data_IF_605451273192
#
_entry.id   IF_605451273192
#
_cell.length_a   1.000
_cell.length_b   1.000
_cell.length_c   1.000
_cell.angle_alpha   90.00
_cell.angle_beta   90.00
_cell.angle_gamma   90.00
#
_symmetry.space_group_name_H-M   'P 1'
#
loop_
_entity.id
_entity.type
_entity.pdbx_description
1 polymer ?
#
# COMPACT_ATOMS: atom_id res chain seq x y z
N UNK A 1 -34.62 3.82 -29.56
CA UNK A 1 -34.24 4.28 -28.31
C UNK A 1 -35.71 4.39 -28.41
N UNK A 2 -36.51 3.23 -27.34
CA UNK A 2 -37.38 3.45 -26.33
C UNK A 2 -37.60 4.26 -25.54
N UNK A 3 -37.91 5.41 -24.89
CA UNK A 3 -38.22 6.29 -23.99
C UNK A 3 -38.51 5.37 -22.90
N UNK A 4 -38.14 4.63 -21.62
CA UNK A 4 -39.00 4.04 -20.58
C UNK A 4 -39.53 5.21 -19.60
N UNK A 5 -39.83 6.32 -19.91
CA UNK A 5 -40.21 7.25 -19.12
C UNK A 5 -40.82 8.18 -19.95
N UNK A 6 -42.21 8.86 -20.05
CA UNK A 6 -42.38 10.20 -20.69
C UNK A 6 -42.53 10.61 -19.61
N UNK A 7 -42.44 12.44 -20.06
CA UNK A 7 -43.00 13.47 -19.34
C UNK A 7 -43.72 14.63 -20.05
N UNK A 8 -44.62 14.34 -19.63
CA UNK A 8 -46.19 15.04 -20.72
C UNK A 8 -46.49 16.06 -19.71
N UNK A 9 -47.47 17.40 -20.07
CA UNK A 9 -48.93 17.69 -19.42
C UNK A 9 -49.67 17.07 -19.65
N UNK A 10 -49.85 16.43 -21.10
CA UNK A 10 -50.97 15.23 -21.26
C UNK A 10 -51.39 14.41 -20.58
N UNK A 11 -52.46 13.80 -20.64
CA UNK A 11 -52.89 13.03 -19.67
C UNK A 11 -52.62 11.40 -20.57
N UNK A 12 -51.77 10.65 -20.23
CA UNK A 12 -51.30 9.14 -20.87
C UNK A 12 -51.81 7.86 -20.29
N UNK A 13 -53.04 7.12 -20.76
CA UNK A 13 -54.06 6.23 -19.58
C UNK A 13 -53.30 5.44 -21.07
N UNK A 14 -52.38 4.44 -20.41
CA UNK A 14 -51.90 2.95 -20.84
C UNK A 14 -52.07 1.86 -19.73
N UNK A 15 -52.68 0.98 -19.87
CA UNK A 15 -52.56 -0.73 -19.62
C UNK A 15 -51.07 -0.86 -18.75
N UNK A 16 -50.39 -0.53 -17.50
CA UNK A 16 -49.56 -1.13 -17.14
C UNK A 16 -48.45 0.55 -16.77
N UNK A 17 -48.76 1.46 -17.33
CA UNK A 17 -47.90 2.46 -17.29
C UNK A 17 -48.74 3.00 -16.07
N UNK A 18 -47.21 3.94 -15.12
CA UNK A 18 -47.75 4.93 -14.00
C UNK A 18 -47.29 5.97 -13.88
N UNK A 19 -47.77 6.91 -13.46
CA UNK A 19 -47.46 8.07 -13.31
C UNK A 19 -47.49 9.50 -12.30
N UNK A 20 -46.78 10.11 -12.05
CA UNK A 20 -46.51 10.89 -10.97
C UNK A 20 -46.36 12.39 -11.03
N UNK A 21 -47.04 13.51 -10.59
CA UNK A 21 -46.68 14.73 -10.22
C UNK A 21 -45.46 14.95 -10.16
N UNK A 22 -44.50 16.00 -11.08
CA UNK A 22 -43.34 16.30 -10.85
C UNK A 22 -43.45 17.65 -10.33
N UNK A 23 -44.77 18.53 -9.78
CA UNK A 23 -44.39 19.74 -8.91
C UNK A 23 -45.00 18.85 -7.40
N UNK A 24 -45.23 17.51 -7.54
CA UNK A 24 -45.39 16.73 -6.16
C UNK A 24 -44.30 16.38 -5.94
N UNK A 25 -43.62 15.89 -6.30
CA UNK A 25 -42.03 15.05 -6.14
C UNK A 25 -40.90 16.33 -5.85
N UNK A 26 -40.76 17.40 -6.36
CA UNK A 26 -39.76 18.19 -6.79
C UNK A 26 -40.65 19.63 -5.49
N UNK A 27 -41.42 19.42 -4.73
CA UNK A 27 -42.10 20.66 -3.86
C UNK A 27 -42.34 21.63 -4.83
N UNK A 28 -42.90 21.85 -5.99
CA UNK A 28 -42.94 22.91 -6.94
C UNK A 28 -44.24 23.02 -7.93
N UNK A 29 -44.41 24.02 -8.26
CA UNK A 29 -45.98 24.11 -9.18
C UNK A 29 -45.84 23.49 -10.45
N UNK A 30 -44.62 22.11 -10.74
CA UNK A 30 -44.67 21.93 -12.13
C UNK A 30 -46.32 21.08 -12.18
N UNK A 31 -46.98 21.10 -13.03
CA UNK A 31 -47.95 20.44 -14.02
C UNK A 31 -47.96 19.20 -14.67
N UNK A 32 -46.48 18.80 -14.82
CA UNK A 32 -46.28 17.80 -16.00
C UNK A 32 -45.82 16.78 -15.17
N UNK A 33 -46.27 15.10 -15.67
CA UNK A 33 -46.30 14.24 -15.05
C UNK A 33 -45.16 13.04 -15.86
N UNK A 34 -44.62 12.68 -15.00
CA UNK A 34 -43.74 11.64 -15.59
C UNK A 34 -44.13 10.71 -15.06
N UNK A 35 -44.52 9.94 -16.68
CA UNK A 35 -44.77 8.46 -16.73
C UNK A 35 -43.81 7.41 -17.08
N UNK A 36 -44.16 6.18 -16.26
CA UNK A 36 -43.41 4.61 -16.53
C UNK A 36 -44.12 3.68 -16.09
N UNK A 37 -43.52 2.68 -17.04
CA UNK A 37 -43.53 1.37 -17.17
C UNK A 37 -43.80 0.50 -15.55
N UNK A 38 -44.80 0.43 -15.29
CA UNK A 38 -45.06 -0.71 -14.13
C UNK A 38 -44.43 -2.29 -13.81
N UNK A 39 -44.28 -2.27 -15.63
CA UNK A 39 -43.70 -3.65 -16.20
C UNK A 39 -42.72 -3.65 -17.10
N UNK A 40 -42.62 -4.52 -17.75
CA UNK A 40 -40.78 -4.25 -18.69
C UNK A 40 -41.03 -3.34 -20.42
N UNK A 41 -42.39 -2.80 -20.38
CA UNK A 41 -42.84 -1.96 -21.46
C UNK A 41 -41.94 -0.90 -21.42
N UNK A 42 -41.74 -0.43 -23.02
CA UNK A 42 -41.33 0.26 -23.28
C UNK A 42 -41.96 1.52 -24.44
N UNK A 43 -41.64 2.87 -23.63
CA UNK A 43 -42.57 3.64 -24.80
C UNK A 43 -41.58 3.99 -25.71
N UNK A 44 -42.56 3.34 -27.20
CA UNK A 44 -41.54 3.74 -28.71
C UNK A 44 -41.79 5.13 -29.19
N UNK A 45 -40.49 5.97 -29.52
CA UNK A 45 -40.39 6.78 -30.42
C UNK A 45 -40.02 6.58 -31.86
N UNK A 46 -40.48 7.10 -32.79
CA UNK A 46 -40.24 7.23 -33.84
C UNK A 46 -38.91 7.03 -34.43
N UNK A 47 -38.29 6.25 -35.08
CA UNK A 47 -36.78 6.22 -35.65
C UNK A 47 -35.13 5.78 -35.37
N UNK A 48 -35.61 5.36 -33.75
CA UNK A 48 -34.52 4.95 -33.04
C UNK A 48 -34.34 3.26 -33.16
N UNK A 49 -33.59 2.72 -33.47
CA UNK A 49 -33.03 1.34 -33.35
C UNK A 49 -32.98 0.25 -31.47
N UNK A 50 -33.27 -0.43 -31.65
CA UNK A 50 -33.07 -1.84 -30.56
C UNK A 50 -31.38 -1.75 -29.54
N UNK A 51 -31.31 -0.66 -28.73
CA UNK A 51 -30.23 -0.95 -27.79
C UNK A 51 -31.50 -1.18 -26.51
N UNK A 52 -30.21 -2.23 -25.63
CA UNK A 52 -31.26 -2.34 -24.45
C UNK A 52 -30.78 -1.13 -23.44
N UNK A 53 -31.59 -1.04 -22.90
CA UNK A 53 -31.59 0.53 -21.68
C UNK A 53 -32.35 -0.29 -20.70
N UNK A 54 -31.76 -0.21 -19.05
CA UNK A 54 -32.68 -0.10 -18.07
C UNK A 54 -33.58 0.96 -17.89
N UNK A 55 -34.56 0.86 -16.98
CA UNK A 55 -35.00 2.24 -16.65
C UNK A 55 -36.25 2.11 -16.21
N UNK A 56 -36.74 0.80 -15.83
CA UNK A 56 -38.23 0.63 -14.93
C UNK A 56 -38.15 1.33 -13.82
N UNK A 57 -39.04 0.91 -13.02
CA UNK A 57 -39.22 1.34 -11.56
C UNK A 57 -38.70 -0.25 -10.50
N UNK A 58 -37.68 -0.61 -10.87
CA UNK A 58 -36.92 -1.94 -10.43
C UNK A 58 -36.51 -1.13 -9.15
N UNK A 59 -36.27 -2.18 -8.31
CA UNK A 59 -35.37 -2.04 -6.80
C UNK A 59 -33.88 -1.37 -7.03
N UNK A 60 -33.31 -2.25 -7.92
CA UNK A 60 -32.57 -1.45 -8.26
C UNK A 60 -31.69 -0.55 -9.21
N UNK A 61 -32.88 0.31 -9.91
CA UNK A 61 -32.82 1.47 -10.66
C UNK A 61 -33.52 2.60 -9.38
N UNK A 62 -34.19 2.56 -8.52
CA UNK A 62 -34.65 3.34 -6.97
C UNK A 62 -33.81 3.27 -6.35
N UNK A 63 -32.46 2.62 -5.93
CA UNK A 63 -32.10 2.59 -4.52
C UNK A 63 -30.42 3.72 -5.17
N UNK A 64 -30.70 5.07 -4.76
CA UNK A 64 -29.10 5.65 -4.65
C UNK A 64 -28.57 4.99 -3.54
N UNK A 65 -27.43 4.91 -3.36
CA UNK A 65 -26.66 3.98 -2.25
C UNK A 65 -26.30 6.24 -1.97
N UNK A 66 -26.27 6.34 -0.37
CA UNK A 66 -25.51 7.37 0.12
C UNK A 66 -24.46 6.83 0.92
N UNK A 67 -23.16 6.94 0.38
CA UNK A 67 -21.97 6.75 0.89
C UNK A 67 -22.08 7.81 1.83
N UNK A 68 -21.70 7.40 3.26
CA UNK A 68 -21.43 8.82 4.29
C UNK A 68 -20.08 7.95 4.34
N UNK A 69 -18.73 8.98 3.67
CA UNK A 69 -17.40 8.68 3.47
C UNK A 69 -16.51 10.05 4.47
N UNK A 70 -16.59 9.08 5.64
CA UNK A 70 -15.70 10.30 6.73
C UNK A 70 -14.10 9.60 6.33
N UNK A 71 -13.62 10.83 5.07
CA UNK A 71 -12.46 10.76 5.30
C UNK A 71 -12.14 11.71 6.33
N UNK A 72 -10.92 10.99 7.52
CA UNK A 72 -10.06 11.18 8.64
C UNK A 72 -9.41 12.41 7.57
N UNK A 73 -9.30 13.75 7.62
CA UNK A 73 -8.63 14.51 7.07
C UNK A 73 -7.64 15.25 8.42
N UNK A 74 -7.49 14.08 9.04
CA UNK A 74 -5.82 14.22 9.67
C UNK A 74 -5.12 13.89 8.20
N UNK A 75 -4.17 14.81 8.36
CA UNK A 75 -2.58 14.50 7.69
C UNK A 75 -2.40 13.16 8.18
N UNK A 76 -2.33 12.19 7.22
CA UNK A 76 -2.10 11.12 7.53
C UNK A 76 -0.86 10.67 7.67
N UNK A 77 -0.58 10.34 9.35
CA UNK A 77 0.45 10.69 10.11
C UNK A 77 1.22 10.34 9.15
N UNK A 78 2.34 11.01 9.18
CA UNK A 78 3.52 10.39 8.14
C UNK A 78 3.85 9.56 8.58
N UNK A 79 4.37 8.46 7.72
CA UNK A 79 4.74 7.45 8.26
C UNK A 79 6.56 7.35 8.03
N UNK A 80 7.16 6.68 8.99
CA UNK A 80 8.87 6.66 8.72
C UNK A 80 9.06 5.96 7.47
N UNK A 81 10.01 6.41 6.72
CA UNK A 81 10.67 5.77 6.01
C UNK A 81 10.81 4.39 5.35
N UNK A 82 10.74 4.01 4.53
CA UNK A 82 10.99 1.91 4.53
C UNK A 82 12.16 1.67 4.09
N UNK A 83 13.47 0.98 4.92
CA UNK A 83 14.72 0.30 4.41
C UNK A 83 14.72 -1.19 4.06
N UNK A 84 15.60 -1.11 2.86
CA UNK A 84 15.82 -2.89 2.91
C UNK A 84 17.67 -3.10 2.77
N UNK A 85 17.76 -4.13 3.29
CA UNK A 85 19.10 -4.47 2.84
C UNK A 85 18.91 -4.99 1.25
N UNK A 86 20.14 -4.36 0.41
CA UNK A 86 20.39 -4.87 -0.69
C UNK A 86 20.42 -6.18 -0.92
N UNK A 87 19.80 -6.73 -2.22
CA UNK A 87 20.40 -7.84 -2.62
C UNK A 87 21.80 -8.56 -2.38
N UNK A 88 21.90 -9.45 -1.79
CA UNK A 88 23.52 -9.81 -1.62
C UNK A 88 23.18 -11.26 -1.11
N UNK A 89 24.54 -12.19 -0.90
CA UNK A 89 24.93 -13.31 -0.06
C UNK A 89 24.96 -12.79 1.22
N UNK A 90 23.74 -13.43 1.73
CA UNK A 90 23.87 -13.24 3.72
C UNK A 90 25.10 -14.16 4.17
N UNK A 91 26.24 -13.77 3.90
CA UNK A 91 26.73 -14.67 4.44
C UNK A 91 28.38 -13.76 5.27
N UNK A 92 28.75 -13.96 6.35
CA UNK A 92 29.24 -13.88 7.27
C UNK A 92 30.91 -14.39 7.09
N UNK A 93 31.83 -13.74 5.93
CA UNK A 93 32.71 -14.27 5.37
C UNK A 93 34.59 -13.92 6.14
N UNK A 94 34.18 -12.68 6.94
CA UNK A 94 35.23 -11.93 7.49
C UNK A 94 34.25 -10.94 8.62
N UNK A 95 35.47 -10.77 9.74
CA UNK A 95 34.96 -10.14 11.09
C UNK A 95 34.55 -8.67 10.73
N UNK A 96 34.78 -8.36 9.39
CA UNK A 96 34.17 -6.73 9.58
C UNK A 96 33.39 -7.14 7.68
N UNK A 97 31.75 -7.15 8.26
CA UNK A 97 31.04 -7.14 7.15
C UNK A 97 29.68 -6.36 6.83
N UNK A 98 30.26 -5.85 5.51
CA UNK A 98 29.24 -4.80 4.55
C UNK A 98 28.02 -5.10 4.27
N UNK A 99 27.26 -4.28 5.02
CA UNK A 99 25.81 -4.43 5.07
C UNK A 99 25.24 -3.49 3.87
N UNK A 100 24.77 -3.51 2.73
CA UNK A 100 24.22 -2.44 1.89
C UNK A 100 22.43 -2.38 1.70
N UNK A 101 22.68 -1.05 2.24
CA UNK A 101 21.00 -0.65 3.01
C UNK A 101 20.46 0.42 1.67
N UNK A 102 19.76 0.16 0.96
CA UNK A 102 18.59 1.47 0.39
C UNK A 102 17.50 1.80 0.86
N UNK A 103 17.14 3.04 1.06
CA UNK A 103 15.52 3.68 1.28
C UNK A 103 15.11 3.25 0.16
N UNK A 104 13.46 2.69 0.31
CA UNK A 104 12.68 2.34 -0.53
C UNK A 104 12.14 3.82 -1.08
N UNK A 105 11.63 4.67 -0.39
CA UNK A 105 10.95 5.75 -0.77
C UNK A 105 11.71 7.58 -0.34
N UNK A 106 11.68 8.09 -0.97
CA UNK A 106 11.63 9.30 -0.63
C UNK A 106 11.08 10.30 0.40
N UNK A 107 11.69 10.91 1.36
CA UNK A 107 11.34 11.63 2.50
C UNK A 107 10.42 13.06 1.66
N UNK A 108 9.17 13.12 2.07
CA UNK A 108 8.05 13.06 1.31
C UNK A 108 6.96 14.18 2.49
N UNK A 109 5.82 15.14 2.28
CA UNK A 109 5.02 15.42 2.81
C UNK A 109 4.01 14.08 3.46
N UNK A 110 4.28 13.12 3.14
CA UNK A 110 3.49 11.64 3.98
C UNK A 110 4.42 10.92 4.52
N UNK A 111 5.94 10.90 4.08
CA UNK A 111 6.95 10.59 4.40
C UNK A 111 8.12 10.73 5.02
N UNK A 112 8.36 10.41 6.62
CA UNK A 112 9.22 11.22 7.33
C UNK A 112 10.12 10.31 7.50
N UNK A 113 11.41 11.24 7.72
CA UNK A 113 13.25 10.28 7.65
C UNK A 113 13.14 9.71 9.22
N UNK A 114 13.76 8.52 9.35
CA UNK A 114 14.12 7.71 10.53
C UNK A 114 15.47 7.62 10.61
N UNK A 115 15.78 6.91 11.61
CA UNK A 115 16.93 6.39 12.15
C UNK A 115 16.69 5.25 12.56
N UNK A 116 17.69 4.43 12.07
CA UNK A 116 17.76 2.78 12.04
C UNK A 116 19.23 2.70 12.86
N UNK A 117 19.16 1.42 13.54
CA UNK A 117 20.11 0.60 14.32
C UNK A 117 19.97 -0.53 13.92
N UNK A 118 21.82 -1.21 12.71
CA UNK A 118 22.15 -2.14 12.66
C UNK A 118 22.84 -2.82 13.75
N UNK A 119 22.86 -4.37 14.07
CA UNK A 119 23.32 -5.26 14.66
C UNK A 119 23.48 -6.63 14.21
N UNK A 120 24.21 -7.63 14.56
CA UNK A 120 24.32 -9.20 14.72
C UNK A 120 24.16 -9.52 15.87
N UNK A 121 23.03 -10.21 15.86
CA UNK A 121 22.62 -11.43 17.11
C UNK A 121 22.78 -12.67 17.11
N UNK A 122 23.21 -13.55 17.76
CA UNK A 122 22.89 -14.78 17.72
C UNK A 122 21.71 -15.96 17.95
N UNK A 123 21.76 -17.04 17.66
CA UNK A 123 20.25 -18.03 18.56
C UNK A 123 19.38 -17.70 19.67
N UNK A 124 20.71 -16.95 20.78
CA UNK A 124 19.94 -16.31 21.71
C UNK A 124 19.80 -14.85 21.85
N UNK A 125 19.66 -14.34 20.75
CA UNK A 125 19.50 -12.82 20.38
C UNK A 125 20.90 -12.09 21.35
N UNK A 126 21.50 -12.26 21.64
CA UNK A 126 22.87 -11.53 22.07
C UNK A 126 23.60 -11.11 21.49
N UNK A 127 24.03 -9.65 21.23
CA UNK A 127 24.36 -8.61 20.40
C UNK A 127 26.05 -9.47 20.20
N UNK A 128 26.85 -9.53 18.90
CA UNK A 128 27.77 -9.62 18.30
C UNK A 128 28.38 -9.37 17.86
N UNK A 129 28.21 -7.86 17.38
CA UNK A 129 28.69 -7.09 16.56
C UNK A 129 28.61 -5.95 17.46
N UNK A 130 29.66 -5.00 16.83
CA UNK A 130 29.43 -3.17 17.56
C UNK A 130 27.92 -2.83 16.54
N UNK A 131 27.31 -1.78 16.77
CA UNK A 131 26.18 -1.21 16.48
C UNK A 131 26.25 -0.05 15.14
N UNK A 132 26.07 -0.19 14.17
CA UNK A 132 25.77 1.31 13.11
C UNK A 132 24.42 1.87 13.70
N UNK A 133 24.41 3.03 13.44
CA UNK A 133 23.12 3.76 12.93
C UNK A 133 22.86 4.37 11.53
N UNK A 134 21.91 4.14 10.60
CA UNK A 134 21.54 5.26 9.54
C UNK A 134 20.57 5.83 10.11
N UNK A 135 20.70 7.27 8.92
CA UNK A 135 19.57 8.18 8.83
C UNK A 135 19.00 7.99 7.50
N UNK A 136 18.09 7.73 7.52
CA UNK A 136 17.19 7.65 5.94
C UNK A 136 16.40 8.74 6.06
N UNK A 137 17.12 10.02 5.13
CA UNK A 137 16.43 10.81 5.23
C UNK A 137 16.34 11.54 3.40
N UNK A 138 17.12 10.70 2.39
CA UNK A 138 16.93 11.17 1.45
C UNK A 138 15.95 11.68 1.06
N UNK A 139 15.52 12.85 -0.27
CA UNK A 139 14.49 12.94 -0.78
C UNK A 139 14.65 13.09 -2.20
N UNK A 140 15.81 11.74 -2.97
CA UNK A 140 16.12 11.78 -4.27
C UNK A 140 15.20 10.75 -4.61
N UNK A 141 14.50 11.12 -5.76
CA UNK A 141 13.61 10.31 -6.97
C UNK A 141 13.75 9.19 -7.18
N UNK A 142 15.13 8.79 -7.62
CA UNK A 142 16.08 7.87 -7.98
C UNK A 142 16.44 6.66 -6.75
N UNK A 143 15.83 5.88 -7.42
CA UNK A 143 16.80 4.63 -6.51
C UNK A 143 18.07 4.08 -6.25
N UNK A 144 18.75 4.69 -7.16
CA UNK A 144 19.76 4.13 -7.97
C UNK A 144 21.02 4.93 -7.12
N UNK A 145 20.02 6.46 -6.67
CA UNK A 145 20.73 7.59 -6.28
C UNK A 145 21.87 7.38 -4.83
N UNK A 146 23.48 7.94 -4.58
CA UNK A 146 23.93 7.41 -3.36
C UNK A 146 23.52 7.28 -2.21
N UNK A 147 22.94 8.34 -2.16
CA UNK A 147 21.73 9.53 -0.93
C UNK A 147 20.96 8.22 -0.29
N UNK A 148 20.46 6.84 -1.18
CA UNK A 148 19.36 6.32 -1.15
C UNK A 148 20.24 5.09 -0.77
N UNK A 149 21.38 4.76 -0.85
CA UNK A 149 22.16 3.36 -0.85
C UNK A 149 23.69 3.73 -0.49
N UNK A 150 23.85 3.12 0.79
CA UNK A 150 24.41 3.36 1.84
C UNK A 150 24.60 1.78 2.16
N UNK A 151 26.18 1.54 2.26
CA UNK A 151 26.86 0.51 3.11
C UNK A 151 27.64 0.95 4.32
N UNK A 152 27.10 -0.18 5.28
CA UNK A 152 27.77 -0.31 6.55
C UNK A 152 28.41 -1.63 7.12
N UNK A 153 29.64 -0.94 7.29
CA UNK A 153 30.49 -2.17 8.28
C UNK A 153 30.27 -2.23 9.87
N UNK A 154 29.68 -3.83 10.05
CA UNK A 154 29.66 -3.86 10.99
C UNK A 154 31.08 -4.92 11.29
N UNK A 155 31.10 -4.63 12.42
CA UNK A 155 32.51 -5.55 13.13
C UNK A 155 31.96 -6.65 13.81
N UNK A 156 32.08 -7.94 13.96
CA UNK A 156 31.97 -9.43 14.72
C UNK A 156 32.94 -8.83 16.23
N UNK A 157 32.27 -9.50 17.35
CA UNK A 157 33.34 -9.38 18.38
C UNK A 157 34.59 -10.45 18.20
N UNK A 158 35.55 -9.88 18.93
CA UNK A 158 36.72 -11.11 19.16
C UNK A 158 36.69 -12.21 19.49
N UNK A 159 35.98 -13.15 19.26
CA UNK A 159 35.88 -14.49 19.67
C UNK A 159 35.56 -15.77 18.72
N UNK A 160 35.40 -16.65 19.12
CA UNK A 160 35.14 -17.87 18.03
C UNK A 160 33.92 -17.83 17.74
N UNK A 161 33.36 -18.43 16.46
CA UNK A 161 31.96 -18.54 15.26
C UNK A 161 31.84 -19.78 14.87
N UNK A 162 30.63 -20.18 15.58
CA UNK A 162 30.42 -21.59 14.88
C UNK A 162 29.80 -21.40 13.55
N UNK A 163 30.27 -21.84 13.08
CA UNK A 163 30.08 -21.77 11.03
C UNK A 163 28.67 -22.51 10.67
N UNK A 164 28.43 -23.35 11.86
CA UNK A 164 27.05 -24.44 11.37
C UNK A 164 25.77 -23.34 12.27
N UNK A 165 26.26 -22.42 13.06
CA UNK A 165 25.52 -21.66 14.02
C UNK A 165 24.29 -20.36 13.23
N UNK A 166 23.34 -20.07 14.23
CA UNK A 166 22.38 -19.06 13.37
C UNK A 166 22.50 -18.21 14.12
N UNK A 167 22.67 -16.88 12.61
CA UNK A 167 23.26 -15.22 13.01
C UNK A 167 22.34 -14.64 11.75
N UNK A 168 22.06 -13.48 12.91
CA UNK A 168 21.02 -12.52 12.31
C UNK A 168 21.65 -11.30 12.41
N UNK A 169 20.87 -10.27 11.12
CA UNK A 169 21.08 -9.22 10.97
C UNK A 169 19.89 -8.90 11.72
N UNK A 170 19.60 -7.92 12.68
CA UNK A 170 18.75 -7.09 13.33
C UNK A 170 19.21 -5.53 13.04
N UNK A 171 17.57 -4.97 12.29
CA UNK A 171 17.08 -3.70 12.28
C UNK A 171 16.09 -3.23 12.75
N UNK A 172 16.38 -1.91 13.41
CA UNK A 172 15.48 -1.35 14.43
C UNK A 172 15.02 -0.04 14.31
N UNK A 173 14.07 0.13 14.58
CA UNK A 173 13.48 1.91 14.61
C UNK A 173 14.46 2.27 15.76
N UNK A 174 15.61 3.26 15.47
CA UNK A 174 15.82 4.18 16.80
C UNK A 174 15.49 4.63 18.07
N UNK A 175 13.67 5.12 17.44
CA UNK A 175 13.25 5.91 18.27
C UNK A 175 12.00 5.29 19.00
N UNK A 176 11.62 4.14 18.06
CA UNK A 176 10.25 3.35 18.45
C UNK A 176 10.89 1.35 19.39
N UNK A 177 12.09 1.46 18.99
CA UNK A 177 12.93 0.30 19.54
C UNK A 177 12.16 -1.08 18.71
N UNK A 178 11.08 -0.85 17.56
CA UNK A 178 10.72 -2.01 17.06
C UNK A 178 11.62 -2.50 16.15
N UNK A 179 11.64 -3.93 16.05
CA UNK A 179 12.02 -4.52 14.93
C UNK A 179 11.36 -4.86 13.80
N UNK A 180 12.36 -4.08 12.37
CA UNK A 180 11.46 -4.11 11.43
C UNK A 180 12.08 -5.08 10.47
N UNK A 181 13.60 -5.59 10.69
CA UNK A 181 13.17 -6.51 9.98
C UNK A 181 14.67 -7.42 10.76
N UNK A 182 14.43 -8.88 10.52
CA UNK A 182 15.45 -9.65 10.79
C UNK A 182 15.30 -10.60 9.82
N UNK A 183 16.89 -10.55 9.41
CA UNK A 183 17.50 -11.30 8.57
C UNK A 183 19.01 -12.40 8.77
N UNK A 184 18.68 -13.54 8.22
CA UNK A 184 19.50 -14.73 8.64
C UNK A 184 20.63 -14.89 7.99
N UNK A 185 21.62 -14.87 8.74
CA UNK A 185 23.25 -14.72 7.89
C UNK A 185 23.97 -16.06 8.20
N UNK A 186 24.62 -16.76 7.06
CA UNK A 186 25.44 -18.06 7.33
C UNK A 186 26.42 -17.45 7.81
N UNK A 187 27.51 -18.03 8.54
CA UNK A 187 28.52 -17.66 8.82
C UNK A 187 29.88 -18.33 7.78
N UNK A 188 30.59 -18.17 7.46
CA UNK A 188 31.16 -19.16 6.85
C UNK A 188 32.76 -18.52 7.00
N UNK A 189 33.43 -18.54 8.37
CA UNK A 189 34.54 -17.94 8.78
C UNK A 189 35.58 -18.99 8.66
N UNK A 190 36.62 -18.97 8.11
CA UNK A 190 37.88 -19.62 8.12
C UNK A 190 38.19 -19.57 9.01
N UNK A 191 38.49 -20.45 9.71
CA UNK A 191 39.40 -20.77 11.60
C UNK A 191 40.50 -20.70 10.88
N UNK A 192 40.79 -19.75 11.68
CA UNK A 192 42.62 -19.48 11.09
C UNK A 192 43.44 -20.71 12.39
N UNK A 193 43.55 -21.95 10.83
CA UNK A 193 44.14 -23.14 11.29
C UNK A 193 45.45 -22.59 11.27
N UNK A 194 46.41 -22.90 12.54
CA UNK A 194 47.67 -22.71 12.34
C UNK A 194 48.42 -22.88 10.90
N UNK A 195 48.91 -21.82 10.50
CA UNK A 195 49.96 -22.31 9.26
C UNK A 195 51.54 -22.45 9.59
N UNK A 196 51.45 -23.79 10.47
CA UNK A 196 52.71 -24.63 10.79
C UNK A 196 53.71 -24.59 9.21
N UNK A 197 54.28 -22.92 8.67
CA UNK A 197 55.71 -23.07 8.38
C UNK A 197 56.58 -24.09 9.60
N UNK A 198 56.42 -25.13 9.18
CA UNK A 198 58.04 -25.87 9.96
C UNK A 198 58.95 -25.26 9.17
N UNK A 199 60.20 -24.99 9.49
CA UNK A 199 61.34 -24.75 8.29
C UNK A 199 61.73 -25.45 7.15
#
# INVERSE_FOLDING_TARGET
>A
MGQRYAISSETIEQPGVRSQRLGALLDNDDQRRVYYPATDSIFKSAGAGQNYVHGGASPEEMIVPVLHVRTQSGRSKATPVSIKVTEGAHRITSRSVMVPISQEEPVTDKTTAATYVLYFVDSQDRPISNEQRYVADSREDDPQSPSRRQSFYLTLQDRDFDNSGAYYLIIQNAETKEEIQRIQYQMDLTIKGDFGFDI
#
